data_IF_010377388546
#
_entry.id   IF_010377388546
#
_cell.length_a   1.000
_cell.length_b   1.000
_cell.length_c   1.000
_cell.angle_alpha   90.00
_cell.angle_beta   90.00
_cell.angle_gamma   90.00
#
_symmetry.space_group_name_H-M   'P 1'
#
loop_
_entity.id
_entity.type
_entity.pdbx_description
1 polymer ?
#
# COMPACT_ATOMS: atom_id res chain seq x y z
N UNK A 1 10.90 9.80 -1.56
CA UNK A 1 10.10 9.78 -0.48
C UNK A 1 10.46 9.03 1.00
N UNK A 2 10.06 9.86 1.67
CA UNK A 2 9.73 9.16 3.50
C UNK A 2 8.53 8.07 3.33
N UNK A 3 9.15 7.13 4.64
CA UNK A 3 8.10 6.16 5.17
C UNK A 3 7.14 6.39 4.92
N UNK A 4 6.96 7.79 5.94
CA UNK A 4 5.72 8.29 6.43
C UNK A 4 4.72 8.60 5.12
N UNK A 5 5.51 9.10 3.93
CA UNK A 5 4.75 9.45 3.08
C UNK A 5 4.21 8.14 2.65
N UNK A 6 4.93 7.11 2.17
CA UNK A 6 4.48 5.93 1.65
C UNK A 6 3.33 5.50 2.35
N UNK A 7 3.31 5.68 3.43
CA UNK A 7 2.31 5.21 4.52
C UNK A 7 1.51 5.92 4.36
N UNK A 8 1.20 6.98 4.14
CA UNK A 8 -0.03 7.94 4.20
C UNK A 8 -0.71 7.64 3.19
N UNK A 9 -0.29 6.81 1.84
CA UNK A 9 -1.07 7.02 0.58
C UNK A 9 -1.38 5.68 0.46
N UNK A 10 -0.87 4.64 1.27
CA UNK A 10 -1.27 3.31 1.86
C UNK A 10 -2.74 3.55 2.12
N UNK A 11 -2.25 4.21 3.24
CA UNK A 11 -3.61 3.87 4.32
C UNK A 11 -4.88 4.65 3.13
N UNK A 12 -4.36 5.26 2.32
CA UNK A 12 -5.42 6.29 1.75
C UNK A 12 -5.80 5.67 0.90
N UNK A 13 -5.17 4.51 0.13
CA UNK A 13 -5.67 3.91 -0.86
C UNK A 13 -6.66 2.57 -0.27
N UNK A 14 -5.72 1.71 0.68
CA UNK A 14 -6.80 0.99 1.76
C UNK A 14 -8.48 1.60 2.26
N UNK A 15 -8.14 2.57 2.58
CA UNK A 15 -9.28 3.36 3.11
C UNK A 15 -9.86 3.14 2.03
N UNK A 16 -9.70 3.55 0.90
CA UNK A 16 -11.16 3.80 -0.47
C UNK A 16 -11.08 2.70 -0.91
N UNK A 17 -10.49 1.36 -0.69
CA UNK A 17 -11.20 0.09 -0.91
C UNK A 17 -11.91 -0.60 -0.50
N UNK A 18 -11.71 -0.05 1.07
CA UNK A 18 -12.32 -0.85 2.23
C UNK A 18 -13.33 -0.19 2.21
N UNK A 19 -13.60 0.82 2.08
CA UNK A 19 -14.65 2.16 2.39
C UNK A 19 -14.88 1.87 3.80
N UNK A 20 -13.70 2.59 4.68
CA UNK A 20 -13.38 2.52 5.82
C UNK A 20 -12.86 3.54 6.60
N UNK A 21 -12.60 4.07 7.77
CA UNK A 21 -12.14 5.12 8.33
C UNK A 21 -10.72 4.82 8.57
N UNK A 22 -9.58 5.87 7.82
CA UNK A 22 -8.14 5.61 7.62
C UNK A 22 -7.58 5.40 9.42
N UNK A 23 -8.43 6.12 10.60
CA UNK A 23 -8.64 5.83 11.65
C UNK A 23 -7.93 4.61 12.11
N UNK A 24 -9.19 3.89 11.45
CA UNK A 24 -9.39 2.21 12.01
C UNK A 24 -8.18 1.62 11.26
N UNK A 25 -7.50 1.53 10.55
CA UNK A 25 -6.40 1.19 10.16
C UNK A 25 -4.68 1.27 10.85
N UNK A 26 -4.57 2.25 11.66
CA UNK A 26 -3.09 2.25 12.00
C UNK A 26 -3.73 1.59 13.44
N UNK A 27 -5.00 0.94 13.58
CA UNK A 27 -4.99 0.35 15.29
C UNK A 27 -5.21 -1.33 14.85
N UNK A 28 -5.47 -1.56 13.22
CA UNK A 28 -5.64 -3.09 12.84
C UNK A 28 -4.24 -3.56 12.88
N UNK A 29 -3.97 -4.92 13.61
CA UNK A 29 -3.27 -5.97 13.38
C UNK A 29 -3.09 -6.45 12.40
N UNK A 30 -4.47 -6.68 11.20
CA UNK A 30 -4.75 -7.35 10.31
C UNK A 30 -5.49 -6.37 9.25
N UNK A 31 -5.52 -6.25 8.60
CA UNK A 31 -6.52 -5.81 7.59
C UNK A 31 -7.75 -6.66 6.65
N UNK A 32 -7.61 -7.43 6.93
CA UNK A 32 -9.03 -8.98 6.54
C UNK A 32 -9.03 -9.09 4.76
N UNK A 33 -8.21 -8.45 4.30
CA UNK A 33 -8.81 -7.77 3.14
C UNK A 33 -8.67 -8.93 2.01
N UNK A 34 -9.48 -9.52 1.66
CA UNK A 34 -9.63 -10.88 0.42
C UNK A 34 -8.64 -10.38 -0.82
N UNK A 35 -8.44 -11.33 -1.30
CA UNK A 35 -7.73 -11.46 -2.76
C UNK A 35 -7.99 -10.22 -3.85
N UNK A 36 -9.69 -9.81 -3.96
CA UNK A 36 -10.37 -9.58 -4.69
C UNK A 36 -9.97 -7.99 -4.89
N UNK A 37 -9.95 -7.53 -2.91
CA UNK A 37 -9.95 -6.48 -2.30
C UNK A 37 -8.30 -6.45 -2.48
N UNK A 38 -7.34 -7.17 -2.56
CA UNK A 38 -5.71 -6.95 -2.80
C UNK A 38 -5.55 -6.46 -3.91
N UNK A 39 -6.38 -7.28 -5.06
CA UNK A 39 -5.89 -6.63 -6.07
C UNK A 39 -6.35 -5.34 -6.72
N UNK A 40 -7.40 -4.68 -5.78
CA UNK A 40 -7.91 -3.55 -6.32
C UNK A 40 -7.02 -2.69 -5.47
N UNK A 41 -6.49 -3.00 -4.27
CA UNK A 41 -5.58 -1.85 -3.64
C UNK A 41 -4.53 -1.64 -4.59
N UNK A 42 -3.67 -3.20 -5.05
CA UNK A 42 -2.88 -3.28 -5.89
C UNK A 42 -2.29 -2.11 -6.55
N UNK A 43 -3.49 -2.21 -7.52
CA UNK A 43 -3.68 -1.14 -8.74
C UNK A 43 -4.07 0.32 -8.59
N UNK A 44 -4.48 0.48 -7.30
CA UNK A 44 -4.32 1.31 -6.92
C UNK A 44 -3.29 2.34 -6.27
N UNK A 45 -2.71 1.32 -5.89
CA UNK A 45 -1.35 1.67 -5.20
C UNK A 45 -0.10 2.13 -6.66
N UNK A 46 -0.35 1.03 -7.66
CA UNK A 46 0.64 1.13 -8.55
C UNK A 46 0.12 2.00 -9.77
N UNK A 47 -1.15 2.70 -9.71
CA UNK A 47 -1.98 4.55 -10.10
C UNK A 47 -1.26 5.32 -9.32
N UNK A 48 -1.11 5.62 -7.94
CA UNK A 48 -0.85 6.42 -6.74
C UNK A 48 0.90 6.44 -6.94
N UNK A 49 1.74 5.45 -7.09
CA UNK A 49 3.13 5.47 -6.82
C UNK A 49 3.63 5.52 -8.29
N UNK A 50 3.55 5.49 -9.36
CA UNK A 50 3.41 5.11 -10.75
C UNK A 50 4.76 3.94 -10.94
N UNK A 51 4.56 2.90 -10.31
CA UNK A 51 4.96 1.53 -10.62
C UNK A 51 4.23 0.55 -11.11
N UNK A 52 4.99 -0.78 -11.17
CA UNK A 52 4.13 -1.73 -11.88
C UNK A 52 4.83 -2.94 -11.16
N UNK A 53 4.04 -3.02 -10.28
CA UNK A 53 3.95 -4.72 -9.31
C UNK A 53 3.42 -5.83 -10.06
N UNK A 54 4.78 -6.72 -10.74
CA UNK A 54 4.31 -7.79 -11.48
C UNK A 54 3.74 -8.91 -10.54
N UNK A 55 2.62 -9.63 -10.74
CA UNK A 55 2.54 -10.62 -10.17
C UNK A 55 3.20 -11.85 -9.29
N UNK A 56 4.16 -11.95 -9.72
CA UNK A 56 5.46 -12.89 -9.38
C UNK A 56 6.34 -12.53 -8.58
N UNK A 57 6.08 -11.32 -8.23
CA UNK A 57 6.55 -10.26 -6.97
C UNK A 57 5.67 -9.82 -5.81
N UNK A 58 4.24 -10.36 -6.18
CA UNK A 58 3.65 -9.63 -4.95
C UNK A 58 3.44 -10.59 -3.87
N UNK A 59 3.60 -9.99 -2.88
CA UNK A 59 4.04 -10.31 -1.14
C UNK A 59 2.69 -10.33 -1.13
N UNK A 60 1.38 -11.30 -0.90
CA UNK A 60 0.24 -10.78 -0.62
C UNK A 60 0.10 -11.03 0.96
N UNK A 61 1.20 -12.01 1.82
CA UNK A 61 1.27 -11.67 3.31
C UNK A 61 1.59 -9.79 3.85
N UNK A 62 2.47 -9.66 3.19
CA UNK A 62 2.85 -8.25 2.94
C UNK A 62 1.61 -7.42 3.29
N UNK A 63 0.74 -7.70 2.17
CA UNK A 63 -0.55 -7.01 1.77
C UNK A 63 -1.56 -6.96 3.29
N UNK A 64 -1.32 -8.06 4.33
CA UNK A 64 -2.17 -8.01 5.34
C UNK A 64 -2.14 -7.11 6.27
N UNK A 65 -1.26 -6.31 6.17
CA UNK A 65 -0.86 -5.30 7.27
C UNK A 65 -0.32 -3.91 6.02
N UNK A 66 -0.70 -2.44 7.11
CA UNK A 66 -0.02 -1.13 6.58
C UNK A 66 1.30 -1.38 6.40
N UNK A 67 2.22 -1.87 7.58
CA UNK A 67 3.26 -1.86 7.92
C UNK A 67 3.94 -2.71 6.75
N UNK A 68 3.31 -3.85 6.52
CA UNK A 68 3.79 -4.73 5.45
C UNK A 68 3.55 -4.06 4.17
N UNK A 69 2.75 -3.27 4.04
CA UNK A 69 2.66 -2.93 2.57
C UNK A 69 3.75 -2.07 2.05
N UNK A 70 3.84 -1.07 3.29
CA UNK A 70 4.88 0.28 3.42
C UNK A 70 6.09 -0.50 3.03
N UNK A 71 6.36 -1.36 4.06
CA UNK A 71 7.65 -1.69 3.61
C UNK A 71 8.01 -2.89 2.50
N UNK A 72 6.59 -3.31 1.99
CA UNK A 72 7.06 -3.78 0.95
C UNK A 72 6.91 -2.55 -0.35
N UNK A 73 6.15 -1.72 -0.46
CA UNK A 73 6.51 -0.23 -1.42
C UNK A 73 8.01 0.26 -1.29
N UNK A 74 8.45 0.45 -0.02
CA UNK A 74 9.70 0.75 0.03
C UNK A 74 10.79 0.61 -0.24
N UNK A 75 10.57 -0.77 -0.90
CA UNK A 75 11.49 -1.59 -2.20
C UNK A 75 11.24 -1.30 -3.50
N UNK A 76 10.15 -0.73 -3.80
CA UNK A 76 10.17 -0.60 -5.11
C UNK A 76 9.91 0.66 -5.38
N UNK A 77 9.31 1.09 -5.00
CA UNK A 77 9.16 3.24 -4.97
C UNK A 77 10.75 3.27 -4.57
N UNK A 78 11.88 4.55 -5.67
CA UNK A 78 12.78 4.55 -5.33
C UNK A 78 12.55 5.98 -4.80
N UNK A 79 13.49 6.72 -3.63
CA UNK A 79 13.25 7.49 -2.98
C UNK A 79 13.34 8.99 -4.17
N UNK A 80 12.26 9.25 -4.31
CA UNK A 80 12.04 10.33 -5.54
C UNK A 80 12.45 11.61 -4.46
N UNK A 81 13.54 11.80 -4.10
CA UNK A 81 14.61 13.19 -3.95
C UNK A 81 15.31 13.49 -5.13
N UNK A 82 14.71 13.23 -6.14
CA UNK A 82 15.69 13.86 -7.38
C UNK A 82 13.94 14.59 -8.19
N UNK A 83 13.51 15.57 -8.01
CA UNK A 83 13.75 16.62 -9.33
C UNK A 83 12.86 17.72 -8.55
N UNK A 84 13.51 18.83 -8.58
CA UNK A 84 12.63 19.87 -8.10
C UNK A 84 13.92 20.91 -6.77
#
# INVERSE_FOLDING_TARGET
MTHDTIREKVRSAVAKVMETGVSDLDDAADLYIDSVATMMLITELEEAFGIELGDADLDYEAFRTIEGITGFLGKFVPDQRCQG
#
